data_IF_692885719128
#
_entry.id   IF_692885719128
#
_cell.length_a   1.000
_cell.length_b   1.000
_cell.length_c   1.000
_cell.angle_alpha   90.00
_cell.angle_beta   90.00
_cell.angle_gamma   90.00
#
_symmetry.space_group_name_H-M   'P 1'
#
loop_
_entity.id
_entity.type
_entity.pdbx_description
1 polymer ?
#
# COMPACT_ATOMS: atom_id res chain seq x y z
N UNK A 1 -10.90 -29.40 38.12
CA UNK A 1 -10.25 -29.79 36.49
C UNK A 1 -11.24 -30.73 35.72
N UNK A 2 -11.67 -29.85 34.79
CA UNK A 2 -12.36 -30.37 33.82
C UNK A 2 -12.66 -29.67 32.77
N UNK A 3 -11.83 -30.04 31.80
CA UNK A 3 -11.47 -29.38 30.51
C UNK A 3 -11.79 -30.09 29.86
N UNK A 4 -12.44 -28.87 28.44
CA UNK A 4 -12.94 -29.59 26.72
C UNK A 4 -13.92 -30.41 27.04
N UNK A 5 -15.31 -29.85 26.80
CA UNK A 5 -16.37 -30.92 26.00
C UNK A 5 -15.86 -30.54 24.41
N UNK A 6 -15.96 -32.26 24.59
CA UNK A 6 -15.22 -32.26 22.83
C UNK A 6 -16.75 -32.30 21.98
N UNK A 7 -16.71 -31.04 21.80
CA UNK A 7 -17.57 -30.89 19.94
C UNK A 7 -16.94 -31.31 19.01
N UNK A 8 -16.62 -32.73 18.59
CA UNK A 8 -16.40 -32.69 17.65
C UNK A 8 -17.35 -32.64 16.63
N UNK A 9 -18.33 -32.02 15.70
CA UNK A 9 -19.03 -32.11 15.15
C UNK A 9 -18.64 -33.19 13.94
N UNK A 10 -19.68 -34.62 14.00
CA UNK A 10 -19.54 -35.68 13.47
C UNK A 10 -19.05 -35.21 12.09
N UNK A 11 -18.38 -35.98 11.36
CA UNK A 11 -17.82 -35.84 10.29
C UNK A 11 -18.77 -36.87 9.35
N UNK A 12 -19.84 -36.56 8.27
CA UNK A 12 -20.82 -37.52 7.85
C UNK A 12 -19.81 -38.84 7.45
N UNK A 13 -20.28 -39.78 8.07
CA UNK A 13 -19.75 -41.05 7.80
C UNK A 13 -19.86 -41.66 6.14
N UNK A 14 -20.63 -41.10 5.44
CA UNK A 14 -20.54 -41.88 4.11
C UNK A 14 -20.71 -40.71 3.49
N UNK A 15 -19.41 -39.79 2.67
CA UNK A 15 -19.68 -38.72 1.84
C UNK A 15 -18.54 -39.60 0.38
N UNK A 16 -19.61 -39.77 -0.54
CA UNK A 16 -18.98 -40.25 -1.37
C UNK A 16 -17.39 -39.92 -2.05
N UNK A 17 -16.29 -40.83 -1.76
CA UNK A 17 -15.16 -40.07 -2.46
C UNK A 17 -14.59 -39.42 -3.69
N UNK A 18 -14.73 -38.06 -3.21
CA UNK A 18 -14.46 -36.88 -3.97
C UNK A 18 -12.90 -37.22 -4.47
N UNK A 19 -12.84 -37.19 -5.80
CA UNK A 19 -11.97 -37.28 -6.91
C UNK A 19 -10.98 -36.09 -6.76
N UNK A 20 -9.94 -36.22 -6.64
CA UNK A 20 -8.69 -34.74 -7.24
C UNK A 20 -9.03 -34.72 -8.41
N UNK A 21 -9.24 -33.16 -9.00
CA UNK A 21 -9.00 -32.92 -10.12
C UNK A 21 -8.23 -33.28 -11.21
N UNK A 22 -7.00 -32.67 -10.40
CA UNK A 22 -5.82 -32.63 -11.22
C UNK A 22 -5.16 -34.31 -11.21
N UNK A 23 -5.05 -35.05 -10.04
CA UNK A 23 -4.01 -36.35 -9.70
C UNK A 23 -5.39 -37.45 -9.98
N UNK A 24 -6.81 -37.22 -9.65
CA UNK A 24 -7.95 -38.83 -9.10
C UNK A 24 -7.51 -38.84 -7.90
N UNK A 25 -6.50 -38.71 -6.91
CA UNK A 25 -6.87 -38.99 -5.70
C UNK A 25 -7.19 -38.75 -5.06
N UNK A 26 -8.15 -39.50 -3.92
CA UNK A 26 -9.13 -39.70 -2.83
C UNK A 26 -9.12 -37.93 -1.99
N UNK A 27 -9.74 -37.14 -2.06
CA UNK A 27 -9.75 -36.19 -1.34
C UNK A 27 -10.22 -36.32 0.08
N UNK A 28 -9.47 -36.10 1.08
CA UNK A 28 -9.81 -36.32 2.65
C UNK A 28 -11.03 -36.06 3.41
N UNK A 29 -11.70 -36.54 4.06
CA UNK A 29 -13.14 -36.00 4.82
C UNK A 29 -12.40 -34.34 5.26
N UNK A 30 -11.23 -34.36 5.57
CA UNK A 30 -11.06 -32.66 6.18
C UNK A 30 -10.92 -31.67 5.04
N UNK A 31 -10.87 -31.82 3.98
CA UNK A 31 -11.32 -31.73 2.50
C UNK A 31 -11.91 -31.24 1.84
N UNK A 32 -13.43 -31.93 2.32
CA UNK A 32 -14.53 -31.77 1.78
C UNK A 32 -15.24 -30.62 0.77
N UNK A 33 -14.45 -29.91 1.48
CA UNK A 33 -14.69 -28.20 0.24
C UNK A 33 -13.94 -27.81 -0.30
N UNK A 34 -13.11 -28.72 -0.43
CA UNK A 34 -11.54 -28.42 -1.61
C UNK A 34 -11.83 -29.59 -2.74
N UNK A 35 -11.35 -28.92 -4.01
CA UNK A 35 -11.65 -29.79 -5.64
C UNK A 35 -10.42 -30.34 -5.89
N UNK A 36 -9.01 -29.88 -4.81
CA UNK A 36 -8.03 -30.88 -5.33
C UNK A 36 -7.10 -31.34 -3.61
N UNK A 37 -6.27 -32.09 -3.68
CA UNK A 37 -5.68 -33.20 -2.55
C UNK A 37 -4.81 -32.12 -1.69
N UNK A 38 -4.55 -32.71 -0.91
CA UNK A 38 -3.24 -31.12 -0.32
C UNK A 38 -2.41 -31.57 -0.85
N UNK A 39 -1.59 -32.48 -1.92
CA UNK A 39 -0.13 -32.68 -2.80
C UNK A 39 -0.88 -31.52 -4.12
N UNK A 40 -1.86 -31.30 -4.70
CA UNK A 40 -2.03 -30.56 -5.72
C UNK A 40 -2.22 -29.03 -5.58
N UNK A 41 -2.61 -28.90 -4.33
CA UNK A 41 -3.81 -27.84 -3.73
C UNK A 41 -2.50 -26.57 -4.00
N UNK A 42 -1.31 -26.71 -3.48
CA UNK A 42 -0.30 -25.79 -3.50
C UNK A 42 -0.22 -25.51 -4.58
N UNK A 43 0.64 -26.79 -5.69
CA UNK A 43 0.96 -26.10 -6.94
C UNK A 43 -0.06 -25.30 -7.94
N UNK A 44 -1.24 -25.82 -7.72
CA UNK A 44 -2.61 -24.77 -8.13
C UNK A 44 -2.64 -23.16 -7.56
N UNK A 45 -2.34 -23.24 -6.39
CA UNK A 45 -2.19 -22.33 -5.97
C UNK A 45 -1.43 -21.37 -6.05
N UNK A 46 -0.55 -21.84 -6.08
CA UNK A 46 0.94 -21.27 -6.65
C UNK A 46 0.97 -20.37 -8.17
N UNK A 47 0.59 -21.56 -9.33
CA UNK A 47 0.00 -20.82 -10.39
C UNK A 47 -1.01 -19.93 -10.36
N UNK A 48 -2.30 -20.02 -9.99
CA UNK A 48 -3.34 -18.99 -9.63
C UNK A 48 -2.66 -17.56 -9.35
N UNK A 49 -1.76 -17.83 -8.56
CA UNK A 49 -1.07 -16.80 -7.85
C UNK A 49 -0.09 -16.05 -9.19
N UNK A 50 0.63 -16.53 -9.26
CA UNK A 50 1.59 -16.35 -10.64
C UNK A 50 0.85 -16.00 -11.47
N UNK A 51 -0.08 -16.16 -12.12
CA UNK A 51 -1.84 -15.63 -13.37
C UNK A 51 -1.67 -14.34 -12.72
N UNK A 52 -2.07 -14.18 -11.81
CA UNK A 52 -3.20 -13.40 -10.97
C UNK A 52 -1.79 -11.69 -11.00
N UNK A 53 -0.21 -12.46 -10.56
CA UNK A 53 0.77 -11.25 -10.43
C UNK A 53 0.96 -10.73 -12.39
N UNK A 54 1.08 -11.81 -13.34
CA UNK A 54 1.19 -11.59 -14.49
C UNK A 54 -0.13 -10.81 -15.40
N UNK A 55 -1.55 -11.22 -14.57
CA UNK A 55 -2.46 -9.93 -15.16
C UNK A 55 -2.47 -8.39 -14.52
N UNK A 56 -1.92 -8.34 -13.31
CA UNK A 56 -1.68 -6.82 -12.54
C UNK A 56 -0.43 -7.57 -11.86
N UNK A 57 0.90 -6.51 -12.47
CA UNK A 57 2.15 -6.43 -12.33
C UNK A 57 2.24 -5.81 -11.35
N UNK A 58 1.11 -4.72 -10.95
CA UNK A 58 0.67 -3.53 -9.82
C UNK A 58 0.53 -3.97 -8.44
N UNK A 59 -0.57 -4.91 -8.59
CA UNK A 59 -0.44 -5.80 -7.06
C UNK A 59 0.39 -6.60 -6.54
N UNK A 60 1.32 -7.41 -7.57
CA UNK A 60 2.59 -8.05 -7.34
C UNK A 60 3.27 -7.26 -6.91
N UNK A 61 3.76 -5.74 -7.11
CA UNK A 61 4.46 -4.83 -6.53
C UNK A 61 4.00 -4.87 -5.47
N UNK A 62 2.67 -4.46 -5.07
CA UNK A 62 2.23 -3.74 -3.57
C UNK A 62 2.30 -4.53 -2.59
N UNK A 63 1.56 -5.99 -3.28
CA UNK A 63 2.22 -7.38 -2.28
C UNK A 63 3.40 -7.71 -1.75
N UNK A 64 4.29 -7.27 -2.39
CA UNK A 64 5.99 -7.73 -2.32
C UNK A 64 6.38 -6.04 -1.58
N UNK A 65 5.87 -5.10 -1.55
CA UNK A 65 6.20 -3.93 -0.67
C UNK A 65 6.12 -4.24 0.49
N UNK A 66 4.55 -4.40 0.72
CA UNK A 66 3.65 -4.67 2.08
C UNK A 66 4.37 -5.67 2.71
N UNK A 67 5.01 -6.80 2.12
CA UNK A 67 5.83 -7.79 2.76
C UNK A 67 7.31 -7.37 3.27
N UNK A 68 7.70 -6.75 2.89
CA UNK A 68 8.84 -6.17 3.23
C UNK A 68 8.63 -5.08 3.91
N UNK A 69 8.10 -4.44 4.28
CA UNK A 69 7.40 -3.38 5.56
C UNK A 69 7.56 -4.29 6.48
N UNK A 70 5.81 -5.58 6.48
CA UNK A 70 5.98 -6.09 7.61
C UNK A 70 7.19 -6.82 8.31
N UNK A 71 8.30 -7.11 7.25
CA UNK A 71 9.37 -8.06 7.80
C UNK A 71 10.56 -6.89 8.62
N UNK A 72 10.32 -5.80 7.82
CA UNK A 72 11.37 -4.45 8.47
C UNK A 72 10.50 -4.61 10.25
N UNK A 73 9.33 -4.25 9.97
CA UNK A 73 8.96 -3.53 11.09
C UNK A 73 8.96 -5.14 12.47
N UNK A 74 8.73 -6.12 11.59
CA UNK A 74 8.59 -7.57 12.69
C UNK A 74 9.89 -7.70 13.35
N UNK A 75 11.22 -7.45 12.26
CA UNK A 75 12.47 -7.60 12.91
C UNK A 75 13.15 -6.33 14.40
N UNK A 76 12.43 -5.15 13.70
CA UNK A 76 13.05 -4.28 15.00
C UNK A 76 11.59 -3.96 16.00
N UNK A 77 10.81 -5.01 15.67
CA UNK A 77 9.46 -5.00 17.47
C UNK A 77 8.84 -3.25 17.20
N UNK A 78 8.96 -2.97 16.11
CA UNK A 78 8.57 -1.42 16.34
C UNK A 78 6.96 -0.97 16.33
N UNK A 79 5.89 -2.40 16.28
CA UNK A 79 4.91 -2.21 16.35
C UNK A 79 4.12 -2.03 15.18
N UNK A 80 2.95 -2.76 15.21
CA UNK A 80 2.37 -2.47 13.60
C UNK A 80 0.59 -2.77 14.01
N UNK A 81 -0.28 -2.03 12.83
CA UNK A 81 -1.48 -1.85 12.68
C UNK A 81 -1.80 -2.74 11.21
N UNK A 82 -2.80 -2.91 11.34
CA UNK A 82 -3.87 -3.05 9.58
C UNK A 82 -4.40 -2.12 9.54
N UNK A 83 -3.84 -1.68 8.17
CA UNK A 83 -4.96 -0.59 7.79
C UNK A 83 -4.50 -0.49 6.09
N UNK A 84 -6.29 -0.41 5.13
CA UNK A 84 -6.07 -0.31 3.65
C UNK A 84 -5.70 0.95 3.67
N UNK A 85 -4.66 0.95 1.79
CA UNK A 85 -4.14 2.07 1.69
C UNK A 85 -4.76 3.08 1.09
N UNK A 86 -6.34 3.21 0.65
CA UNK A 86 -7.23 3.63 0.36
C UNK A 86 -7.50 4.94 1.43
N UNK A 87 -8.06 4.05 2.46
CA UNK A 87 -8.53 5.08 3.59
C UNK A 87 -7.41 5.91 4.05
N UNK A 88 -6.03 5.63 4.09
CA UNK A 88 -5.12 6.81 4.31
C UNK A 88 -5.12 7.53 3.55
N UNK A 89 -5.40 7.56 1.93
CA UNK A 89 -5.46 8.46 0.98
C UNK A 89 -6.62 9.19 1.33
N UNK A 90 -7.93 8.73 1.76
CA UNK A 90 -8.69 9.42 1.60
C UNK A 90 -8.66 10.33 2.73
N UNK A 91 -8.64 9.73 4.08
CA UNK A 91 -7.95 10.42 5.54
C UNK A 91 -7.25 12.04 5.20
N UNK A 92 -6.00 12.10 4.23
CA UNK A 92 -5.67 13.15 3.86
C UNK A 92 -6.22 13.19 2.80
N UNK A 93 -7.31 13.58 2.25
CA UNK A 93 -8.10 14.07 1.13
C UNK A 93 -7.12 14.04 0.00
N UNK A 94 -6.31 13.05 -0.84
CA UNK A 94 -5.92 13.39 -1.65
C UNK A 94 -4.33 14.24 -1.89
N UNK A 95 -4.39 14.73 -0.34
CA UNK A 95 -2.61 15.75 -0.30
C UNK A 95 -1.65 14.97 0.19
N UNK A 96 -0.70 15.37 -0.67
CA UNK A 96 0.80 15.09 0.17
C UNK A 96 1.06 15.89 1.38
N UNK A 97 1.24 14.70 2.16
CA UNK A 97 1.50 15.30 3.42
C UNK A 97 2.92 15.92 3.75
N UNK A 98 3.66 15.70 2.61
CA UNK A 98 5.27 16.35 2.58
C UNK A 98 5.07 17.70 2.13
N UNK A 99 4.41 17.62 0.93
CA UNK A 99 4.72 19.14 0.17
C UNK A 99 3.19 19.83 -0.23
N UNK A 100 2.23 19.41 0.18
CA UNK A 100 0.97 19.71 0.52
C UNK A 100 -0.09 19.67 -0.56
N UNK A 101 0.80 19.47 -2.03
CA UNK A 101 0.01 19.62 -3.29
C UNK A 101 -0.98 18.59 -3.01
N UNK A 102 -2.07 18.34 -4.01
CA UNK A 102 -2.66 16.96 -4.68
C UNK A 102 -1.98 15.85 -5.08
N UNK A 103 -2.38 14.84 -4.85
CA UNK A 103 -1.68 14.03 -5.62
C UNK A 103 -2.77 13.56 -6.63
N UNK A 104 -2.36 13.07 -8.02
CA UNK A 104 -3.50 12.59 -8.82
C UNK A 104 -3.77 10.81 -8.81
N UNK A 105 -5.01 10.39 -8.47
CA UNK A 105 -5.56 9.08 -8.34
C UNK A 105 -5.02 8.49 -9.34
N UNK A 106 -5.09 9.19 -11.05
CA UNK A 106 -4.56 8.36 -11.56
C UNK A 106 -3.07 8.09 -12.44
N UNK A 107 -2.40 8.23 -11.33
CA UNK A 107 -0.73 8.49 -11.45
C UNK A 107 -0.37 7.39 -10.89
N UNK A 108 0.13 6.91 -11.40
CA UNK A 108 0.51 5.13 -11.34
C UNK A 108 1.60 4.71 -11.29
N UNK A 109 2.62 4.33 -10.57
CA UNK A 109 3.69 3.94 -10.15
C UNK A 109 4.25 3.81 -11.68
N UNK A 110 5.89 4.22 -12.01
CA UNK A 110 6.78 4.50 -11.21
C UNK A 110 7.01 6.29 -11.29
N UNK A 111 5.93 6.76 -11.40
CA UNK A 111 5.30 8.49 -11.90
C UNK A 111 5.52 9.06 -10.16
N UNK A 112 6.71 9.98 -10.61
CA UNK A 112 6.74 10.81 -9.08
C UNK A 112 5.47 11.36 -8.18
N UNK A 113 4.94 11.21 -9.48
CA UNK A 113 3.47 12.23 -8.98
C UNK A 113 2.29 10.96 -8.48
N UNK A 114 2.77 9.69 -8.54
CA UNK A 114 2.13 8.48 -7.80
C UNK A 114 1.90 8.83 -6.50
N UNK A 115 0.65 8.20 -6.10
CA UNK A 115 0.33 7.83 -4.71
C UNK A 115 1.49 6.98 -3.79
N UNK A 116 1.69 7.30 -2.89
CA UNK A 116 3.11 6.25 -1.78
C UNK A 116 2.25 6.51 -0.55
N UNK A 117 2.58 5.60 0.05
CA UNK A 117 2.26 5.47 1.60
C UNK A 117 3.99 6.07 2.22
N UNK A 118 3.85 6.99 3.20
CA UNK A 118 5.20 7.59 3.86
C UNK A 118 5.13 7.36 5.14
N UNK A 119 5.71 6.74 5.99
CA UNK A 119 6.07 6.79 7.49
C UNK A 119 6.33 8.01 8.05
N UNK A 120 5.95 8.51 8.90
CA UNK A 120 6.26 10.20 9.42
C UNK A 120 7.47 10.02 9.72
N UNK A 121 7.48 8.69 10.92
CA UNK A 121 9.02 8.57 11.31
C UNK A 121 8.92 7.24 10.50
N UNK A 122 10.24 7.56 9.98
CA UNK A 122 10.07 5.93 8.90
C UNK A 122 10.66 4.50 9.76
N UNK A 123 10.40 3.60 9.32
CA UNK A 123 10.60 2.03 9.86
C UNK A 123 12.18 1.93 10.35
N UNK A 124 12.92 2.55 9.68
CA UNK A 124 14.74 2.53 9.79
C UNK A 124 14.70 3.00 10.98
N UNK A 125 13.80 3.68 11.31
CA UNK A 125 14.39 5.08 12.49
C UNK A 125 13.80 4.69 13.57
N UNK A 126 12.60 3.66 13.41
CA UNK A 126 12.53 3.21 14.68
C UNK A 126 10.42 3.31 14.95
N UNK A 127 10.33 4.04 13.83
CA UNK A 127 8.89 4.27 13.46
C UNK A 127 8.37 2.93 13.79
N UNK A 128 6.19 2.92 14.17
CA UNK A 128 5.56 1.69 13.94
C UNK A 128 5.34 1.74 12.34
N UNK A 129 4.69 0.52 11.84
CA UNK A 129 3.76 0.31 10.72
C UNK A 129 2.41 0.44 11.17
N UNK A 130 1.93 1.81 11.64
CA UNK A 130 0.49 1.80 12.26
C UNK A 130 -0.23 3.06 11.32
N UNK A 131 -1.11 3.10 11.58
CA UNK A 131 -2.34 4.29 10.83
C UNK A 131 -2.10 5.80 11.72
N UNK A 132 -1.56 5.90 12.62
CA UNK A 132 -1.21 7.39 13.21
C UNK A 132 0.13 7.38 12.48
N UNK A 133 1.31 6.75 12.32
CA UNK A 133 2.86 6.49 11.83
C UNK A 133 2.19 7.21 9.97
N UNK A 134 1.19 6.21 9.27
CA UNK A 134 1.61 6.75 7.80
C UNK A 134 0.65 7.72 7.49
N UNK A 135 1.03 8.29 6.15
CA UNK A 135 0.41 9.17 5.75
C UNK A 135 0.56 9.55 3.84
N UNK A 136 -0.80 9.95 3.25
CA UNK A 136 -0.24 10.26 1.88
C UNK A 136 1.00 11.24 1.37
N UNK A 137 1.60 10.42 0.31
CA UNK A 137 2.70 11.41 0.13
C UNK A 137 2.63 11.04 -1.82
N UNK A 138 3.38 12.06 -2.65
CA UNK A 138 4.10 11.65 -3.96
C UNK A 138 4.88 10.63 -3.96
N UNK A 139 5.16 9.68 -4.49
CA UNK A 139 6.00 8.71 -4.88
C UNK A 139 7.39 9.30 -5.02
N UNK A 140 7.26 10.49 -5.76
CA UNK A 140 8.55 11.24 -5.72
C UNK A 140 8.78 12.41 -4.34
N UNK A 141 8.34 13.03 -3.76
CA UNK A 141 8.50 13.17 -2.13
C UNK A 141 8.91 12.14 -1.16
N UNK A 142 8.24 11.19 -1.43
CA UNK A 142 8.97 10.23 -0.47
C UNK A 142 10.16 9.96 -0.73
N UNK A 143 10.36 9.66 -1.70
CA UNK A 143 11.99 9.14 -2.27
C UNK A 143 13.10 10.09 -1.73
N UNK A 144 12.65 11.56 -1.79
CA UNK A 144 13.15 12.37 -1.32
C UNK A 144 13.59 13.21 0.19
N UNK A 145 12.81 12.36 0.65
CA UNK A 145 12.35 12.20 2.37
C UNK A 145 13.43 10.91 2.52
N UNK A 146 13.41 9.72 2.17
CA UNK A 146 14.01 8.75 2.17
C UNK A 146 13.68 8.08 4.07
N UNK A 147 14.86 8.22 4.71
CA UNK A 147 14.71 7.46 5.64
C UNK A 147 14.70 8.82 6.90
N UNK A 148 14.60 10.19 6.44
CA UNK A 148 14.44 11.28 7.37
C UNK A 148 12.88 11.15 7.94
N UNK A 149 12.54 11.41 9.25
CA UNK A 149 11.22 11.79 9.52
C UNK A 149 10.85 13.23 9.37
N UNK A 150 9.60 13.63 9.87
CA UNK A 150 8.91 14.79 8.98
C UNK A 150 8.83 15.84 10.11
N UNK A 151 8.90 15.29 10.88
CA UNK A 151 8.44 16.24 12.46
C UNK A 151 9.51 17.11 12.17
N UNK A 152 8.24 18.54 12.55
CA UNK A 152 9.03 19.52 11.94
C UNK A 152 9.82 20.46 10.96
N UNK A 153 9.52 19.59 10.24
CA UNK A 153 10.50 19.73 8.58
C UNK A 153 9.63 20.48 7.97
N UNK A 154 10.23 21.37 7.18
CA UNK A 154 9.18 22.28 6.05
C UNK A 154 9.09 21.55 4.77
N UNK A 155 7.93 21.90 4.19
CA UNK A 155 7.46 21.14 3.34
C UNK A 155 8.79 21.69 2.04
N UNK A 156 9.22 22.30 2.27
CA UNK A 156 10.38 22.84 0.59
C UNK A 156 11.16 21.49 0.67
N UNK A 157 11.97 21.15 1.41
CA UNK A 157 12.56 20.39 1.72
C UNK A 157 12.46 18.72 1.27
N UNK A 158 11.10 18.63 0.49
CA UNK A 158 11.04 17.25 0.09
C UNK A 158 10.04 17.27 -1.50
N UNK A 159 9.78 18.45 -1.78
CA UNK A 159 8.78 19.06 -2.99
C UNK A 159 10.14 18.12 -3.87
N UNK A 160 9.53 17.19 -4.96
CA UNK A 160 9.88 16.49 -6.12
C UNK A 160 10.01 17.88 -7.10
N UNK A 161 10.74 17.96 -8.06
CA UNK A 161 11.15 18.85 -9.45
C UNK A 161 9.69 18.64 -9.78
N UNK A 162 9.41 17.15 -10.62
CA UNK A 162 7.83 17.08 -10.81
C UNK A 162 6.98 17.64 -10.09
N UNK A 163 6.64 17.62 -8.96
CA UNK A 163 5.51 18.35 -8.29
C UNK A 163 5.69 19.64 -8.10
N UNK A 164 7.15 20.51 -8.60
CA UNK A 164 7.02 22.62 -8.63
C UNK A 164 6.98 22.16 -10.58
N UNK A 165 7.61 21.13 -10.93
CA UNK A 165 7.03 21.34 -12.67
C UNK A 165 5.53 21.51 -12.35
N UNK A 166 4.57 20.76 -11.99
CA UNK A 166 3.47 20.88 -11.97
C UNK A 166 2.55 22.14 -11.60
N UNK A 167 3.14 22.09 -10.54
CA UNK A 167 2.24 22.86 -9.40
C UNK A 167 2.47 24.70 -9.25
N UNK A 168 3.88 24.79 -9.44
CA UNK A 168 4.60 26.29 -9.72
C UNK A 168 5.03 26.56 -10.64
N UNK A 169 4.94 25.54 -11.97
CA UNK A 169 5.54 26.02 -12.85
C UNK A 169 4.75 26.90 -13.56
N UNK A 170 4.85 28.27 -14.11
CA UNK A 170 4.74 29.32 -14.59
C UNK A 170 3.44 30.61 -14.09
N UNK A 171 4.27 30.76 -13.27
CA UNK A 171 3.69 32.27 -13.18
C UNK A 171 3.78 32.72 -14.75
N UNK A 172 2.90 33.07 -15.40
CA UNK A 172 2.28 34.00 -16.32
C UNK A 172 3.07 35.81 -15.92
N UNK A 173 3.82 36.55 -16.32
CA UNK A 173 4.00 37.63 -16.18
C UNK A 173 2.18 38.86 -16.06
N UNK A 174 1.73 38.26 -14.80
CA UNK A 174 0.65 39.56 -14.71
C UNK A 174 0.60 40.81 -15.63
N UNK A 175 -0.21 41.36 -16.26
CA UNK A 175 0.00 42.85 -16.71
C UNK A 175 0.59 43.67 -15.98
N UNK A 176 1.64 44.40 -16.28
CA UNK A 176 2.64 45.20 -15.84
C UNK A 176 1.45 46.44 -15.24
N UNK A 177 1.26 46.55 -14.00
CA UNK A 177 0.60 47.81 -13.74
C UNK A 177 1.35 48.81 -14.27
N UNK A 178 0.44 49.73 -15.26
CA UNK A 178 0.64 50.60 -15.87
C UNK A 178 0.98 52.00 -14.91
N UNK A 179 1.98 52.90 -14.94
CA UNK A 179 2.54 53.38 -13.74
C UNK A 179 1.41 54.63 -14.36
N UNK A 180 0.99 55.03 -12.89
CA UNK A 180 -0.54 55.95 -12.63
C UNK A 180 0.66 57.69 -13.25
N UNK A 181 0.01 58.02 -14.31
CA UNK A 181 0.37 59.10 -14.65
C UNK A 181 -0.30 60.34 -13.50
N UNK A 182 0.65 60.43 -12.57
CA UNK A 182 0.38 62.02 -11.98
C UNK A 182 -0.27 63.21 -12.85
N UNK A 183 -1.22 63.36 -12.59
CA UNK A 183 -2.12 64.56 -13.00
C UNK A 183 -1.24 65.39 -12.13
N UNK A 184 -0.58 66.35 -12.08
CA UNK A 184 -0.52 67.52 -11.64
C UNK A 184 -1.43 68.82 -11.98
N UNK A 185 -2.33 68.98 -10.89
CA UNK A 185 -2.98 70.14 -10.64
C UNK A 185 -2.16 71.62 -10.40
#
# INVERSE_FOLDING_TARGET
>A
MEYFGHHSKPYPKHVGARLCRDCEADITAKQLSAVRCDDCLPAWKNEARRRRWAEDPDLRRRQQADAANRRRARIRGNGRERYERLDVFERDRWRCRLCSFSVDQAAQWPDPLSAAIDHVVPIAAGGPDTLSNVQLAHQGCNWRKSSKDSIGIGPDEFIHPAVVARFLGKKEPGPEASPARHLND
#
